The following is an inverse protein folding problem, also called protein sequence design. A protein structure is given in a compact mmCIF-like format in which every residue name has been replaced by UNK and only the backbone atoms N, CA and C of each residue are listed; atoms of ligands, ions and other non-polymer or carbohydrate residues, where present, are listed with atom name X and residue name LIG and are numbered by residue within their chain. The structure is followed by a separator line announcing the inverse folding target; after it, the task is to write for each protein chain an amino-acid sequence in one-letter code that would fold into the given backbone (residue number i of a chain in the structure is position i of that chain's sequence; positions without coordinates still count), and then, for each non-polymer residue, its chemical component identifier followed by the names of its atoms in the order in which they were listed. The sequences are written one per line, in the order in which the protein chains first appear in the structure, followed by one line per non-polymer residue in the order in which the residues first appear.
data_IF_213539142819
#
_entry.id   IF_213539142819
#
_cell.length_a   1.000
_cell.length_b   1.000
_cell.length_c   1.000
_cell.angle_alpha   90.00
_cell.angle_beta   90.00
_cell.angle_gamma   90.00
#
_symmetry.space_group_name_H-M   'P 1'
#
loop_
_entity.id
_entity.type
_entity.pdbx_description
1 polymer ?
#
# COMPACT_ATOMS: atom_id res chain seq x y z
N UNK A 1 -20.56 -47.66 -4.43
CA UNK A 1 -20.95 -47.29 -3.09
C UNK A 1 -20.28 -46.76 -2.02
N UNK A 2 -20.82 -45.48 -1.75
CA UNK A 2 -21.58 -44.89 -1.22
C UNK A 2 -21.33 -43.56 -1.26
N UNK A 3 -22.09 -42.32 -2.25
CA UNK A 3 -22.13 -40.84 -2.15
C UNK A 3 -21.69 -39.89 -0.73
N UNK A 4 -21.80 -38.90 -0.62
CA UNK A 4 -22.11 -37.97 0.19
C UNK A 4 -21.38 -36.43 0.14
N UNK A 5 -21.41 -35.26 0.07
CA UNK A 5 -22.50 -34.75 -0.76
C UNK A 5 -21.72 -33.04 -0.41
N UNK A 6 -22.03 -32.53 -1.49
CA UNK A 6 -21.94 -31.05 -2.00
C UNK A 6 -23.02 -30.61 -1.26
N UNK A 7 -22.29 -29.69 -0.35
CA UNK A 7 -23.69 -27.84 -0.03
C UNK A 7 -22.90 -26.80 -0.27
N UNK A 8 -23.65 -26.11 -0.88
CA UNK A 8 -22.71 -24.57 -1.13
C UNK A 8 -23.83 -24.10 -0.90
N UNK A 9 -23.88 -22.50 -0.20
CA UNK A 9 -24.61 -21.34 0.78
C UNK A 9 -24.55 -20.21 -0.33
N UNK A 10 -25.45 -19.81 -1.36
CA UNK A 10 -25.82 -18.43 -1.45
C UNK A 10 -26.78 -17.93 -1.12
N UNK A 11 -26.96 -16.86 -0.52
CA UNK A 11 -28.07 -15.56 -0.90
C UNK A 11 -27.43 -14.49 -1.08
N UNK A 12 -27.95 -13.79 -2.37
CA UNK A 12 -29.04 -12.99 -2.68
C UNK A 12 -29.05 -11.80 -1.82
N UNK A 13 -28.48 -10.67 -1.92
CA UNK A 13 -29.26 -9.71 -3.20
C UNK A 13 -30.12 -8.32 -2.80
N UNK A 14 -29.32 -7.57 -2.91
CA UNK A 14 -30.48 -5.94 -2.89
C UNK A 14 -29.80 -4.92 -3.85
N UNK A 15 -30.57 -4.77 -4.84
CA UNK A 15 -30.69 -3.97 -6.33
C UNK A 15 -31.60 -2.86 -6.23
N UNK A 16 -31.38 -1.86 -5.91
CA UNK A 16 -32.55 -1.04 -6.03
C UNK A 16 -31.62 0.20 -6.38
N UNK A 17 -31.28 0.67 -7.39
CA UNK A 17 -32.07 1.47 -8.58
C UNK A 17 -32.81 2.50 -8.11
N UNK A 18 -32.86 3.86 -8.43
CA UNK A 18 -32.03 4.86 -9.29
C UNK A 18 -32.24 6.02 -9.22
N UNK A 19 -30.67 7.32 -9.77
CA UNK A 19 -31.21 8.02 -11.00
C UNK A 19 -32.06 9.45 -10.93
N UNK A 20 -31.53 10.69 -10.70
CA UNK A 20 -31.88 11.61 -11.24
C UNK A 20 -30.74 12.84 -11.13
N UNK A 21 -29.86 12.92 -12.10
CA UNK A 21 -30.25 14.51 -13.14
C UNK A 21 -30.25 15.45 -12.27
N UNK A 22 -29.14 16.53 -12.39
CA UNK A 22 -28.52 17.21 -13.54
C UNK A 22 -28.11 18.24 -13.09
N UNK A 23 -27.08 19.01 -13.64
CA UNK A 23 -26.24 20.20 -13.46
C UNK A 23 -27.04 21.57 -13.49
N UNK A 24 -26.40 22.09 -13.09
CA UNK A 24 -26.38 23.92 -13.52
C UNK A 24 -25.28 24.70 -13.21
N UNK A 25 -24.53 25.28 -14.07
CA UNK A 25 -23.97 26.25 -14.33
C UNK A 25 -24.54 27.65 -13.69
N UNK A 26 -23.78 28.62 -12.56
CA UNK A 26 -23.61 29.83 -13.46
C UNK A 26 -23.08 31.08 -12.32
N UNK A 27 -21.67 31.20 -12.69
CA UNK A 27 -20.94 32.70 -12.57
C UNK A 27 -21.94 33.65 -12.33
N UNK A 28 -21.61 34.50 -11.21
CA UNK A 28 -20.97 35.73 -11.21
C UNK A 28 -19.72 36.10 -10.05
N UNK A 29 -19.26 37.07 -10.86
CA UNK A 29 -18.05 38.03 -10.65
C UNK A 29 -18.31 38.86 -9.43
N UNK A 30 -17.09 38.70 -8.18
CA UNK A 30 -17.07 40.63 -7.60
C UNK A 30 -14.96 40.46 -8.06
N UNK A 31 -14.55 41.02 -8.38
CA UNK A 31 -13.74 41.72 -8.29
C UNK A 31 -13.34 43.29 -7.54
N UNK A 32 -13.29 43.68 -6.49
CA UNK A 32 -12.56 44.58 -6.42
C UNK A 32 -11.63 44.73 -5.15
N UNK A 33 -10.15 44.65 -5.47
CA UNK A 33 -9.15 45.22 -5.45
C UNK A 33 -8.63 45.57 -4.27
N UNK A 34 -7.01 45.67 -4.44
CA UNK A 34 -5.97 46.18 -3.21
C UNK A 34 -5.86 46.17 -1.89
N UNK A 35 -5.51 45.67 -1.28
CA UNK A 35 -3.93 45.66 -0.95
C UNK A 35 -3.04 45.16 -0.06
N UNK A 36 -1.42 44.90 -0.13
CA UNK A 36 -0.63 45.06 -0.02
C UNK A 36 -0.30 43.52 1.13
N UNK A 37 0.61 42.94 0.71
CA UNK A 37 2.35 42.50 0.85
C UNK A 37 3.13 43.45 2.37
N UNK A 38 2.85 42.05 3.19
CA UNK A 38 3.99 42.46 4.36
C UNK A 38 5.44 42.13 4.02
N UNK A 39 6.43 42.90 3.22
CA UNK A 39 7.69 42.19 3.60
C UNK A 39 7.93 42.87 4.88
N UNK A 40 9.45 42.25 5.80
CA UNK A 40 9.91 42.62 6.18
C UNK A 40 10.41 43.72 6.50
N UNK A 41 10.07 44.47 7.98
CA UNK A 41 10.86 45.85 7.78
C UNK A 41 11.67 45.72 9.13
N UNK A 42 12.91 45.66 8.55
CA UNK A 42 14.28 45.95 9.92
C UNK A 42 14.08 47.29 10.53
N UNK A 43 13.42 47.79 11.51
CA UNK A 43 14.17 49.16 12.36
C UNK A 43 14.85 49.26 13.42
N UNK A 44 15.44 49.87 13.62
CA UNK A 44 16.72 50.03 14.30
C UNK A 44 16.64 51.79 14.98
N UNK A 45 16.15 51.99 16.12
CA UNK A 45 16.57 52.84 16.49
C UNK A 45 16.98 53.03 18.26
N UNK A 46 18.30 52.75 18.48
CA UNK A 46 19.51 54.30 19.23
C UNK A 46 18.77 54.21 20.38
N UNK A 47 19.69 54.34 21.41
CA UNK A 47 19.81 55.38 22.50
C UNK A 47 18.97 55.46 23.63
N UNK A 48 19.26 55.72 24.63
CA UNK A 48 20.54 55.71 25.25
C UNK A 48 20.35 54.95 27.41
N UNK A 49 21.62 54.56 27.25
CA UNK A 49 21.62 54.59 28.92
C UNK A 49 23.27 54.05 29.58
N UNK A 50 23.95 54.84 30.17
CA UNK A 50 25.23 55.03 30.19
C UNK A 50 25.85 54.05 31.17
N UNK A 51 27.11 53.43 30.83
CA UNK A 51 28.10 53.05 31.28
C UNK A 51 28.79 53.64 32.20
N UNK A 52 29.00 53.28 33.28
CA UNK A 52 29.92 53.61 34.39
C UNK A 52 29.94 52.40 35.25
N UNK A 53 31.05 51.75 35.11
CA UNK A 53 31.51 50.96 36.14
C UNK A 53 32.01 52.18 37.07
N UNK A 54 32.54 52.21 38.49
CA UNK A 54 34.14 51.30 38.94
C UNK A 54 33.60 50.26 39.72
N UNK A 55 33.91 49.26 39.71
CA UNK A 55 34.92 48.93 40.62
C UNK A 55 34.99 49.08 41.87
N UNK A 56 34.93 48.31 43.17
CA UNK A 56 35.32 48.12 44.61
C UNK A 56 34.59 46.85 45.31
N UNK A 57 35.63 47.07 46.46
CA UNK A 57 36.20 45.49 46.15
C UNK A 57 35.81 44.19 46.99
N UNK A 58 36.15 43.30 46.00
CA UNK A 58 35.96 41.64 47.19
C UNK A 58 36.92 42.13 48.65
N UNK A 59 36.21 42.43 49.96
CA UNK A 59 36.96 42.70 51.13
C UNK A 59 35.70 42.06 52.33
N UNK A 60 36.49 41.18 53.18
CA UNK A 60 35.83 41.33 54.62
C UNK A 60 34.72 40.50 55.20
N UNK A 61 34.90 39.32 55.16
CA UNK A 61 34.41 38.33 56.05
C UNK A 61 34.93 38.69 57.66
N UNK A 62 34.36 38.26 58.45
CA UNK A 62 34.37 38.16 59.54
C UNK A 62 34.65 39.15 60.33
N UNK A 63 33.92 40.03 61.03
CA UNK A 63 34.43 41.09 62.09
C UNK A 63 33.07 41.05 63.58
N UNK A 64 33.02 39.73 63.81
CA UNK A 64 32.38 40.04 65.45
C UNK A 64 32.74 41.24 66.23
N UNK A 65 32.00 42.01 66.45
CA UNK A 65 31.62 43.43 67.30
C UNK A 65 30.08 43.37 67.50
N UNK A 66 30.47 43.33 68.84
CA UNK A 66 29.30 43.46 69.78
C UNK A 66 28.95 44.64 69.35
N UNK A 67 27.50 45.52 68.54
CA UNK A 67 26.87 46.30 68.37
C UNK A 67 26.14 46.82 69.66
N UNK A 68 27.08 47.58 70.74
CA UNK A 68 27.26 48.35 71.69
C UNK A 68 25.94 49.58 71.70
N UNK A 69 24.86 48.78 71.93
CA UNK A 69 23.56 50.02 72.10
C UNK A 69 24.25 50.70 72.73
N UNK A 70 24.89 51.89 72.87
CA UNK A 70 24.79 53.01 73.79
C UNK A 70 23.90 53.10 73.95
N UNK A 71 23.22 52.88 75.68
CA UNK A 71 22.26 53.08 76.57
C UNK A 71 22.11 54.68 76.28
N UNK A 72 21.18 55.62 76.36
CA UNK A 72 20.88 56.67 76.19
C UNK A 72 21.53 56.94 77.75
N UNK A 73 22.54 57.81 77.62
CA UNK A 73 23.56 58.26 78.95
C UNK A 73 22.67 59.42 79.68
N UNK A 74 21.79 58.57 80.52
CA UNK A 74 21.07 59.41 81.15
C UNK A 74 22.20 60.56 81.92
N UNK A 75 21.63 61.76 81.46
CA UNK A 75 21.84 63.47 81.94
C UNK A 75 21.66 63.12 83.03
N UNK A 76 22.76 62.79 84.04
CA UNK A 76 22.83 63.32 85.78
C UNK A 76 23.49 64.11 86.11
N UNK A 77 23.45 65.15 85.29
CA UNK A 77 24.08 66.56 85.43
C UNK A 77 22.54 67.45 86.04
N UNK A 78 21.78 66.95 87.09
CA UNK A 78 20.90 67.58 87.62
C UNK A 78 21.44 68.17 88.89
N UNK A 79 22.12 69.43 88.36
CA UNK A 79 21.97 70.67 89.67
C UNK A 79 23.16 71.69 88.78
N UNK A 80 22.98 72.54 88.06
CA UNK A 80 22.59 73.94 88.78
C UNK A 80 21.62 74.75 88.93
N UNK A 81 20.39 74.88 88.41
CA UNK A 81 19.20 75.51 88.41
C UNK A 81 18.54 76.18 90.25
N UNK A 82 19.31 75.12 90.86
CA UNK A 82 18.84 75.44 92.45
C UNK A 82 20.09 76.46 93.09
N UNK A 83 20.93 76.32 92.49
CA UNK A 83 22.12 77.97 92.84
C UNK A 83 21.61 78.90 91.72
N UNK A 84 21.35 78.63 90.59
CA UNK A 84 21.22 80.08 89.21
C UNK A 84 19.44 80.68 90.77
N UNK A 85 18.47 79.98 90.59
CA UNK A 85 17.68 80.21 91.59
C UNK A 85 17.84 80.87 92.60
N UNK A 86 18.45 80.42 93.48
CA UNK A 86 18.53 80.88 94.66
C UNK A 86 19.91 82.68 94.34
N UNK A 87 20.53 82.79 93.86
CA UNK A 87 21.21 83.93 93.62
C UNK A 87 20.13 84.83 92.79
N UNK A 88 19.08 84.13 91.76
CA UNK A 88 18.51 84.87 91.07
C UNK A 88 16.99 86.02 92.15
N UNK A 89 17.06 84.81 93.31
CA UNK A 89 16.32 85.42 94.66
C UNK A 89 16.68 86.48 95.21
N UNK A 90 17.92 85.95 95.75
CA UNK A 90 19.04 86.84 96.60
C UNK A 90 18.78 88.16 95.94
N UNK A 91 19.18 88.15 94.60
CA UNK A 91 19.44 89.31 93.78
C UNK A 91 18.39 90.28 93.55
N UNK A 92 17.44 90.11 93.50
CA UNK A 92 15.57 90.60 93.56
C UNK A 92 15.26 91.13 94.71
N UNK A 93 15.32 90.41 96.10
CA UNK A 93 15.16 90.93 97.25
C UNK A 93 16.22 91.97 97.91
N UNK A 94 17.33 91.94 96.97
CA UNK A 94 18.14 92.99 97.64
C UNK A 94 17.73 94.05 96.95
N UNK A 95 17.17 94.25 95.72
CA UNK A 95 17.21 95.72 94.56
C UNK A 95 15.41 95.99 94.83
N UNK A 96 14.74 94.92 95.19
CA UNK A 96 13.37 95.71 95.42
C UNK A 96 12.52 95.65 96.75
N UNK A 97 11.64 96.71 96.73
CA UNK A 97 11.02 97.49 98.08
C UNK A 97 10.21 95.98 98.40
N UNK A 98 9.41 95.89 99.69
CA UNK A 98 9.15 94.10 100.23
C UNK A 98 7.95 94.08 99.72
N UNK A 99 7.07 95.05 99.07
CA UNK A 99 5.59 94.95 98.67
C UNK A 99 5.65 94.56 97.04
N UNK A 100 7.01 95.31 96.31
CA UNK A 100 6.86 94.56 94.87
C UNK A 100 7.83 93.13 95.25
N UNK A 101 8.63 92.48 95.52
CA UNK A 101 9.40 91.48 95.53
C UNK A 101 8.68 89.99 94.76
N UNK A 102 7.17 90.00 95.61
CA UNK A 102 6.52 88.92 95.16
C UNK A 102 6.27 88.96 93.52
N UNK A 103 5.80 90.13 92.82
CA UNK A 103 5.30 90.34 91.63
C UNK A 103 6.50 90.31 90.46
N UNK A 104 7.62 90.81 91.36
CA UNK A 104 8.88 90.93 90.74
C UNK A 104 9.80 89.29 90.34
N UNK A 105 9.33 88.78 90.98
CA UNK A 105 9.78 87.00 91.64
C UNK A 105 8.81 86.35 90.47
N UNK A 106 7.30 86.50 90.54
CA UNK A 106 6.56 85.79 89.53
C UNK A 106 6.80 86.14 88.39
N UNK A 107 7.06 87.70 88.19
CA UNK A 107 7.48 87.68 86.74
C UNK A 107 8.79 86.99 86.01
N UNK A 108 9.69 86.93 86.84
CA UNK A 108 10.92 86.19 86.58
C UNK A 108 10.82 85.00 86.08
N UNK A 109 9.75 84.33 86.99
CA UNK A 109 9.67 82.66 87.31
C UNK A 109 8.91 81.99 86.18
N UNK A 110 7.86 82.74 85.92
CA UNK A 110 6.70 82.59 85.21
C UNK A 110 7.20 82.27 83.37
N UNK A 111 8.68 82.85 82.88
CA UNK A 111 8.72 81.88 81.57
C UNK A 111 9.64 80.69 81.82
N UNK A 112 10.33 80.70 83.09
CA UNK A 112 10.85 79.28 83.40
C UNK A 112 9.65 78.22 83.94
N UNK A 113 8.50 78.59 84.59
CA UNK A 113 7.42 77.26 84.64
C UNK A 113 6.62 76.89 83.20
N UNK A 114 6.97 78.02 82.52
CA UNK A 114 6.22 77.58 81.19
C UNK A 114 7.02 77.10 79.99
N UNK A 115 8.65 77.73 80.66
CA UNK A 115 9.11 76.67 79.83
C UNK A 115 9.55 74.98 80.24
N UNK A 116 9.32 75.00 81.35
CA UNK A 116 9.64 73.69 82.05
C UNK A 116 7.95 72.96 81.71
N UNK A 117 7.38 73.16 81.47
CA UNK A 117 5.68 72.71 81.46
C UNK A 117 5.80 72.61 79.84
N UNK A 118 6.22 73.23 78.73
CA UNK A 118 6.73 72.87 77.93
C UNK A 118 7.50 71.89 77.28
N UNK A 119 8.90 71.75 77.66
CA UNK A 119 9.47 70.93 77.85
C UNK A 119 9.00 69.03 78.36
N UNK A 120 8.22 69.58 79.16
CA UNK A 120 7.41 68.04 79.51
C UNK A 120 6.89 67.79 78.89
N UNK A 121 5.81 68.70 78.35
CA UNK A 121 4.73 68.22 77.34
C UNK A 121 6.18 67.70 76.14
N UNK A 122 6.72 68.19 75.43
CA UNK A 122 7.45 67.89 74.42
C UNK A 122 8.10 67.14 74.74
N UNK A 123 9.14 66.42 76.27
CA UNK A 123 9.32 65.03 76.56
C UNK A 123 8.65 64.35 76.09
N UNK A 124 6.85 64.27 76.61
CA UNK A 124 5.87 63.15 76.39
C UNK A 124 5.83 62.64 75.30
N UNK A 125 6.12 64.34 73.80
CA UNK A 125 5.52 64.25 72.76
C UNK A 125 6.76 63.22 72.60
N UNK A 126 7.85 63.43 72.39
CA UNK A 126 9.37 62.73 71.98
C UNK A 126 9.10 61.21 72.55
N UNK A 127 8.60 60.79 73.46
CA UNK A 127 8.48 59.58 73.98
C UNK A 127 7.29 58.62 73.30
N UNK A 128 5.75 59.52 73.17
CA UNK A 128 4.84 59.01 72.32
C UNK A 128 5.22 58.66 70.93
N UNK A 129 5.81 59.70 70.05
CA UNK A 129 6.82 59.51 68.50
C UNK A 129 7.64 58.37 68.98
N UNK A 130 8.62 58.25 69.98
CA UNK A 130 9.36 57.15 70.15
C UNK A 130 8.87 55.73 69.94
N UNK A 131 7.64 55.77 70.91
CA UNK A 131 6.70 55.00 71.10
C UNK A 131 5.92 54.23 69.68
N UNK A 132 5.79 55.00 68.91
CA UNK A 132 4.83 54.41 67.90
C UNK A 132 5.93 54.54 66.91
N UNK A 133 7.04 55.33 66.48
CA UNK A 133 8.06 54.64 65.49
C UNK A 133 8.39 53.14 65.94
N UNK A 134 8.77 52.94 67.03
CA UNK A 134 8.96 51.19 67.22
C UNK A 134 8.18 50.53 67.06
N UNK A 135 6.60 50.86 67.28
CA UNK A 135 5.20 50.13 67.03
C UNK A 135 5.60 49.82 65.21
N UNK A 136 5.94 51.07 64.53
CA UNK A 136 5.47 50.81 62.93
C UNK A 136 7.17 50.23 62.66
N UNK A 137 8.49 50.35 63.20
CA UNK A 137 9.01 49.80 62.65
C UNK A 137 9.18 48.06 62.70
N UNK A 138 8.18 47.55 63.94
CA UNK A 138 7.96 46.39 64.67
C UNK A 138 6.89 45.55 63.37
N UNK A 139 5.60 46.64 63.17
CA UNK A 139 4.79 46.11 61.84
C UNK A 139 5.66 46.10 60.28
N UNK A 140 6.77 47.12 60.13
CA UNK A 140 7.43 46.62 58.89
C UNK A 140 8.54 45.50 58.80
N UNK A 141 8.87 45.25 59.97
CA UNK A 141 9.44 43.98 60.18
C UNK A 141 8.73 42.66 59.83
N UNK A 142 7.68 42.73 60.93
CA UNK A 142 7.24 41.33 60.29
C UNK A 142 6.59 41.32 59.14
N UNK A 143 5.60 42.43 58.54
CA UNK A 143 5.47 42.32 57.14
C UNK A 143 6.52 41.95 56.33
N UNK A 144 7.43 42.20 56.14
CA UNK A 144 9.16 41.96 55.56
C UNK A 144 9.44 40.41 55.90
N UNK A 145 9.38 40.27 57.35
CA UNK A 145 9.36 38.83 57.62
C UNK A 145 8.48 37.50 56.79
N UNK A 146 6.94 38.22 56.96
CA UNK A 146 6.08 37.12 56.29
C UNK A 146 5.68 37.35 54.48
N UNK A 147 6.68 38.57 53.91
CA UNK A 147 7.22 38.69 52.45
C UNK A 147 8.43 37.75 52.31
N UNK A 148 9.55 37.77 52.82
CA UNK A 148 10.82 36.92 52.66
C UNK A 148 10.18 35.33 52.66
N UNK A 149 9.29 34.78 53.35
CA UNK A 149 8.49 33.77 53.73
C UNK A 149 7.84 33.19 52.72
N UNK A 150 6.92 34.08 52.05
CA UNK A 150 6.54 33.69 51.23
C UNK A 150 7.25 33.39 49.90
N UNK A 151 8.67 34.19 49.35
CA UNK A 151 9.55 34.74 48.16
C UNK A 151 10.01 33.58 48.38
N UNK A 152 10.19 32.61 49.71
CA UNK A 152 11.18 31.47 49.95
C UNK A 152 10.20 30.35 49.52
N UNK A 153 9.17 30.48 50.02
CA UNK A 153 8.15 29.22 49.22
C UNK A 153 8.18 29.30 47.88
N UNK A 154 7.83 30.61 47.36
CA UNK A 154 7.48 30.35 45.98
C UNK A 154 9.14 30.16 44.99
N UNK A 155 9.76 30.68 45.72
CA UNK A 155 11.17 30.39 44.91
C UNK A 155 11.75 28.72 45.07
N UNK A 156 10.78 28.29 45.95
CA UNK A 156 11.28 26.69 46.21
C UNK A 156 9.56 26.16 45.27
N UNK A 157 8.61 26.20 44.83
CA UNK A 157 7.76 25.74 44.05
C UNK A 157 8.56 25.76 42.32
N UNK A 158 8.97 27.16 42.02
CA UNK A 158 9.62 27.35 41.05
C UNK A 158 10.67 26.46 40.97
N UNK A 159 11.66 25.69 41.63
CA UNK A 159 12.68 25.32 41.83
C UNK A 159 12.78 23.65 41.67
N UNK A 160 11.09 23.43 42.14
CA UNK A 160 10.89 21.45 42.00
C UNK A 160 10.17 21.61 40.74
N UNK A 161 9.49 22.71 39.98
CA UNK A 161 8.74 22.71 39.12
C UNK A 161 10.27 22.64 37.84
N UNK A 162 10.76 22.98 37.90
CA UNK A 162 12.10 23.41 37.02
C UNK A 162 12.98 22.36 36.98
N UNK A 163 12.86 21.60 38.20
CA UNK A 163 13.23 19.86 38.51
C UNK A 163 12.51 19.04 37.60
N UNK A 164 10.62 19.24 37.61
CA UNK A 164 10.20 18.68 37.29
C UNK A 164 10.10 18.66 35.60
N UNK A 165 10.11 19.67 35.34
CA UNK A 165 10.39 20.24 33.73
C UNK A 165 12.03 19.64 33.00
N UNK A 166 12.86 19.81 34.19
CA UNK A 166 13.91 18.78 33.50
C UNK A 166 14.31 17.30 33.29
N UNK A 167 13.27 16.76 34.07
CA UNK A 167 13.00 15.36 34.08
C UNK A 167 12.14 14.61 32.79
N UNK A 168 11.24 15.80 32.13
CA UNK A 168 10.18 15.78 31.49
C UNK A 168 11.41 15.69 30.04
N UNK A 169 12.06 16.97 29.89
CA UNK A 169 12.87 16.66 28.63
C UNK A 169 14.02 15.46 28.72
N UNK A 170 14.32 15.34 29.70
CA UNK A 170 15.11 14.05 29.38
C UNK A 170 14.73 12.43 29.27
N UNK A 171 13.58 12.28 29.56
CA UNK A 171 12.64 11.34 29.61
C UNK A 171 11.97 11.50 27.65
N UNK A 172 11.75 13.02 27.30
CA UNK A 172 11.50 13.13 25.92
C UNK A 172 12.49 12.79 25.02
N UNK A 173 13.72 13.28 25.23
CA UNK A 173 14.81 13.02 24.68
C UNK A 173 15.27 11.55 24.50
N UNK A 174 15.13 10.61 25.66
CA UNK A 174 15.08 9.28 25.31
C UNK A 174 14.20 8.97 24.76
N UNK A 175 13.18 9.05 24.68
CA UNK A 175 11.91 9.08 23.90
C UNK A 175 12.17 9.06 22.10
N UNK A 176 12.56 10.17 22.49
CA UNK A 176 13.43 10.50 20.50
C UNK A 176 14.20 9.72 20.43
N UNK A 177 15.23 9.12 20.89
CA UNK A 177 16.65 8.87 20.52
C UNK A 177 15.46 7.24 20.40
N UNK A 178 14.94 6.59 21.27
CA UNK A 178 14.07 5.02 20.79
C UNK A 178 13.58 5.09 19.82
N UNK A 179 13.02 6.10 19.59
CA UNK A 179 11.84 6.39 18.06
C UNK A 179 12.71 6.54 16.70
N UNK A 180 14.13 7.23 17.07
CA UNK A 180 14.82 7.17 15.90
C UNK A 180 15.49 5.79 15.49
N UNK A 181 16.00 5.36 16.69
CA UNK A 181 16.43 3.92 16.59
C UNK A 181 15.23 2.99 15.68
N UNK A 182 14.06 3.28 15.99
CA UNK A 182 13.31 2.11 15.59
C UNK A 182 12.81 2.78 13.88
N UNK A 183 13.30 3.80 13.71
CA UNK A 183 12.65 4.40 12.39
C UNK A 183 13.64 3.85 11.29
N UNK A 184 15.33 3.74 11.53
CA UNK A 184 16.18 3.46 11.17
C UNK A 184 16.59 1.91 10.88
N UNK A 185 15.81 1.37 11.76
CA UNK A 185 15.37 -0.16 11.99
C UNK A 185 14.56 -0.39 10.38
N UNK A 186 13.06 0.18 10.18
CA UNK A 186 12.08 0.03 9.81
C UNK A 186 12.61 0.44 8.60
N UNK A 187 13.51 1.78 8.29
CA UNK A 187 14.13 2.16 6.93
C UNK A 187 15.03 1.08 6.19
N UNK A 188 15.68 0.21 6.95
CA UNK A 188 16.85 -1.02 6.71
C UNK A 188 15.95 -1.94 6.04
N UNK A 189 14.92 -2.28 6.70
CA UNK A 189 13.99 -3.66 6.07
C UNK A 189 12.81 -3.04 5.00
N UNK A 190 12.56 -1.79 5.00
CA UNK A 190 11.82 -0.95 3.52
C UNK A 190 12.74 -1.61 2.17
N UNK A 191 14.44 -0.78 3.03
CA UNK A 191 15.03 -1.19 1.46
C UNK A 191 15.52 -2.62 1.30
N UNK A 192 15.22 -3.46 2.03
CA UNK A 192 15.23 -4.76 1.54
C UNK A 192 14.38 -5.65 1.11
N UNK A 193 13.08 -5.37 1.66
CA UNK A 193 12.00 -5.62 0.93
C UNK A 193 11.50 -4.96 -0.50
N UNK A 194 12.51 -3.71 -0.69
CA UNK A 194 12.32 -3.04 -2.20
C UNK A 194 13.43 -3.87 -2.75
N UNK A 195 14.35 -4.79 -2.50
CA UNK A 195 15.43 -5.32 -3.49
C UNK A 195 15.04 -6.64 -3.44
N UNK A 196 13.80 -7.08 -2.51
CA UNK A 196 13.54 -8.48 -2.72
C UNK A 196 12.80 -8.49 -3.92
N UNK A 197 11.70 -6.91 -3.83
CA UNK A 197 10.55 -6.93 -4.99
C UNK A 197 11.45 -6.91 -6.22
N UNK A 198 12.35 -6.15 -6.55
CA UNK A 198 13.03 -5.64 -7.57
C UNK A 198 13.55 -6.94 -8.20
N UNK A 199 14.06 -7.92 -7.66
CA UNK A 199 14.88 -9.34 -7.68
C UNK A 199 13.59 -10.26 -8.38
N UNK A 200 12.37 -10.14 -7.83
CA UNK A 200 11.19 -11.35 -7.84
C UNK A 200 10.42 -10.66 -9.33
N UNK A 201 10.67 -9.25 -9.57
CA UNK A 201 10.01 -9.00 -10.66
C UNK A 201 11.06 -9.00 -11.44
N UNK A 202 12.33 -8.76 -12.04
CA UNK A 202 13.37 -9.25 -12.40
C UNK A 202 13.22 -11.02 -12.95
N UNK A 203 12.85 -11.61 -12.26
CA UNK A 203 12.68 -13.24 -12.22
C UNK A 203 11.22 -13.81 -13.06
N UNK A 204 10.29 -12.67 -12.42
CA UNK A 204 8.97 -13.04 -13.74
C UNK A 204 8.84 -12.65 -15.39
N UNK A 205 10.00 -11.62 -15.57
CA UNK A 205 9.90 -10.57 -16.53
C UNK A 205 11.26 -11.91 -17.36
N UNK A 206 11.75 -12.61 -16.71
CA UNK A 206 12.96 -13.76 -17.41
C UNK A 206 12.08 -14.42 -17.21
N UNK A 207 11.21 -15.22 -16.65
CA UNK A 207 10.42 -16.04 -17.02
C UNK A 207 9.17 -16.00 -18.07
N UNK A 208 9.08 -14.53 -18.10
CA UNK A 208 7.61 -14.66 -18.77
C UNK A 208 7.99 -14.41 -20.51
N UNK A 209 9.75 -14.47 -20.45
CA UNK A 209 10.58 -13.97 -22.15
C UNK A 209 10.96 -15.77 -22.12
N UNK A 210 11.36 -16.96 -21.30
CA UNK A 210 11.47 -17.68 -21.32
C UNK A 210 9.98 -18.14 -22.02
N UNK A 211 8.71 -18.13 -21.42
CA UNK A 211 7.81 -19.31 -21.80
C UNK A 211 7.32 -18.38 -23.46
N UNK A 212 7.81 -17.06 -23.49
CA UNK A 212 7.36 -16.91 -24.75
C UNK A 212 8.44 -17.10 -26.20
N UNK A 213 9.84 -17.24 -25.61
CA UNK A 213 10.57 -18.00 -26.76
C UNK A 213 10.17 -19.60 -27.01
N UNK A 214 9.91 -20.20 -25.86
CA UNK A 214 9.48 -21.72 -25.81
C UNK A 214 8.06 -21.80 -26.74
N UNK A 215 7.00 -21.04 -26.49
CA UNK A 215 5.65 -21.20 -27.24
C UNK A 215 5.75 -20.27 -28.74
N UNK A 216 7.15 -19.92 -29.23
CA UNK A 216 7.34 -19.25 -30.38
C UNK A 216 7.99 -20.49 -30.85
N UNK A 217 8.80 -21.08 -30.43
CA UNK A 217 9.77 -22.63 -30.57
C UNK A 217 8.36 -23.80 -31.07
N UNK A 218 8.02 -23.77 -29.80
CA UNK A 218 6.46 -24.68 -30.11
C UNK A 218 5.60 -24.31 -31.50
N UNK A 219 5.28 -23.22 -31.55
CA UNK A 219 4.84 -22.58 -32.73
C UNK A 219 5.48 -22.77 -34.09
N UNK A 220 6.55 -22.95 -34.19
CA UNK A 220 7.19 -23.18 -35.33
C UNK A 220 7.35 -24.74 -35.71
N UNK A 221 7.42 -25.37 -34.88
CA UNK A 221 7.16 -27.04 -35.08
C UNK A 221 6.31 -27.71 -35.11
N UNK A 222 4.76 -27.41 -34.59
CA UNK A 222 3.68 -27.11 -34.72
C UNK A 222 3.16 -26.62 -36.34
N UNK A 223 3.81 -25.47 -36.88
CA UNK A 223 3.73 -25.41 -38.77
C UNK A 223 4.20 -26.08 -39.56
N UNK A 224 5.55 -26.51 -38.78
CA UNK A 224 6.38 -27.66 -39.91
C UNK A 224 5.67 -29.05 -39.62
N UNK A 225 4.97 -29.51 -38.83
CA UNK A 225 4.38 -30.62 -38.32
C UNK A 225 3.41 -30.79 -39.28
N UNK A 226 2.34 -29.74 -39.26
CA UNK A 226 1.19 -29.44 -40.07
C UNK A 226 2.03 -29.58 -41.53
N UNK A 227 2.82 -28.42 -41.54
CA UNK A 227 3.19 -28.93 -43.55
C UNK A 227 3.42 -30.46 -43.80
N UNK A 228 4.18 -30.89 -43.21
CA UNK A 228 4.56 -32.43 -43.24
C UNK A 228 3.29 -32.91 -43.39
N UNK A 229 2.50 -33.04 -42.93
CA UNK A 229 1.10 -34.03 -42.83
C UNK A 229 0.19 -33.73 -44.01
N UNK A 230 0.48 -32.10 -44.22
CA UNK A 230 -0.02 -31.60 -45.25
C UNK A 230 0.60 -32.31 -47.19
N UNK A 231 1.72 -32.32 -46.93
CA UNK A 231 2.72 -33.13 -47.80
C UNK A 231 2.53 -34.68 -47.57
N UNK A 232 2.42 -35.45 -46.78
CA UNK A 232 1.86 -36.96 -47.23
C UNK A 232 0.80 -36.77 -47.46
N UNK A 233 -0.40 -36.23 -46.91
CA UNK A 233 -1.96 -36.13 -47.09
C UNK A 233 -2.04 -36.14 -48.77
N UNK A 234 -1.47 -34.97 -49.26
CA UNK A 234 -1.57 -35.20 -50.99
C UNK A 234 -0.21 -36.24 -51.65
N UNK A 235 0.61 -36.64 -51.22
CA UNK A 235 1.25 -37.65 -51.67
C UNK A 235 0.17 -38.99 -51.62
N UNK A 236 -0.57 -39.55 -50.32
CA UNK A 236 -1.13 -40.35 -49.85
C UNK A 236 -2.44 -40.30 -51.59
N UNK A 237 -2.88 -39.56 -51.54
CA UNK A 237 -4.32 -38.73 -52.57
C UNK A 237 -3.65 -39.25 -53.96
N UNK A 238 -2.60 -38.47 -54.26
CA UNK A 238 -1.90 -38.99 -55.25
C UNK A 238 -1.47 -40.94 -55.82
N UNK A 239 -0.79 -41.43 -54.87
CA UNK A 239 -1.03 -42.95 -55.37
C UNK A 239 -2.29 -43.14 -55.02
N UNK A 240 -3.51 -43.45 -54.35
CA UNK A 240 -5.01 -43.57 -54.42
C UNK A 240 -5.24 -43.80 -55.76
N UNK A 241 -5.31 -41.83 -56.55
CA UNK A 241 -5.53 -41.98 -57.57
C UNK A 241 -5.00 -42.19 -58.64
N UNK A 242 -3.56 -42.52 -58.37
CA UNK A 242 -2.97 -43.59 -59.52
C UNK A 242 -3.24 -44.74 -59.90
N UNK A 243 -3.35 -45.35 -58.33
CA UNK A 243 -4.19 -46.88 -58.26
C UNK A 243 -5.47 -47.01 -58.59
N UNK A 244 -6.21 -45.99 -58.43
CA UNK A 244 -7.21 -46.03 -58.81
C UNK A 244 -7.37 -46.11 -60.67
N UNK A 245 -6.64 -45.08 -61.36
CA UNK A 245 -6.45 -44.93 -62.65
C UNK A 245 -5.94 -46.42 -63.43
N UNK A 246 -4.85 -47.44 -62.23
CA UNK A 246 -4.62 -48.41 -63.08
C UNK A 246 -5.39 -49.24 -62.62
N UNK A 247 -6.54 -49.77 -61.71
CA UNK A 247 -7.31 -50.52 -61.47
C UNK A 247 -8.56 -50.52 -62.87
N UNK A 248 -8.79 -49.27 -62.92
CA UNK A 248 -9.50 -48.73 -64.01
C UNK A 248 -9.38 -49.30 -64.85
N UNK A 249 -8.20 -49.15 -65.54
CA UNK A 249 -7.88 -49.47 -67.04
C UNK A 249 -7.46 -51.14 -67.19
N UNK A 250 -7.14 -51.49 -66.19
CA UNK A 250 -7.02 -53.27 -65.96
C UNK A 250 -8.79 -53.95 -65.85
N UNK A 251 -9.66 -53.07 -65.58
CA UNK A 251 -10.93 -53.42 -65.22
C UNK A 251 -11.67 -53.50 -66.71
N UNK A 252 -11.27 -52.04 -67.47
CA UNK A 252 -11.54 -51.49 -69.02
C UNK A 252 -10.98 -52.84 -70.10
N UNK A 253 -9.52 -53.44 -69.55
CA UNK A 253 -8.98 -54.29 -70.40
C UNK A 253 -9.62 -55.54 -70.11
N UNK A 254 -9.73 -56.25 -68.95
CA UNK A 254 -10.66 -57.57 -68.78
C UNK A 254 -11.92 -57.45 -69.31
N UNK A 255 -12.44 -56.31 -69.30
CA UNK A 255 -13.99 -56.33 -69.85
C UNK A 255 -13.53 -57.07 -71.80
N UNK A 256 -12.74 -55.73 -72.09
CA UNK A 256 -12.85 -56.04 -73.95
C UNK A 256 -12.02 -57.28 -73.82
N UNK A 257 -11.15 -58.15 -73.62
CA UNK A 257 -10.92 -59.21 -73.83
C UNK A 257 -11.87 -60.75 -73.46
N UNK A 258 -13.06 -60.10 -72.03
CA UNK A 258 -14.19 -60.74 -72.08
C UNK A 258 -15.31 -61.01 -73.15
N UNK A 259 -14.89 -60.00 -73.95
CA UNK A 259 -16.18 -59.25 -75.22
C UNK A 259 -15.64 -60.78 -76.13
N UNK A 260 -14.22 -60.01 -76.23
CA UNK A 260 -13.83 -60.85 -77.28
C UNK A 260 -13.73 -62.78 -77.03
N UNK A 261 -13.62 -63.09 -75.68
CA UNK A 261 -13.23 -64.73 -75.67
C UNK A 261 -15.58 -65.28 -75.73
N UNK A 262 -16.21 -64.20 -75.44
CA UNK A 262 -17.55 -64.38 -75.74
C UNK A 262 -18.13 -64.64 -77.26
N UNK A 263 -17.43 -63.71 -77.96
CA UNK A 263 -17.71 -63.75 -79.61
C UNK A 263 -16.93 -64.83 -80.23
N UNK A 264 -15.62 -65.38 -79.70
CA UNK A 264 -15.33 -66.28 -79.75
C UNK A 264 -15.70 -67.90 -79.17
N UNK A 265 -16.70 -67.20 -78.90
CA UNK A 265 -17.55 -68.77 -77.88
C UNK A 265 -18.66 -68.67 -78.93
N UNK A 266 -19.53 -67.59 -78.94
CA UNK A 266 -20.23 -67.87 -80.02
C UNK A 266 -19.75 -68.31 -81.46
N UNK A 267 -18.97 -67.75 -82.24
CA UNK A 267 -18.83 -68.60 -83.59
C UNK A 267 -18.11 -70.34 -83.32
N UNK A 268 -17.49 -70.17 -82.51
CA UNK A 268 -17.22 -71.66 -81.88
C UNK A 268 -18.63 -72.65 -81.91
N UNK A 269 -19.50 -72.30 -80.94
CA UNK A 269 -20.49 -72.73 -80.93
C UNK A 269 -21.46 -73.32 -82.44
N UNK A 270 -21.96 -71.65 -83.05
CA UNK A 270 -22.32 -71.69 -84.29
C UNK A 270 -21.24 -72.65 -85.53
N UNK A 271 -20.33 -73.20 -85.48
CA UNK A 271 -19.26 -73.93 -86.24
C UNK A 271 -20.00 -75.70 -85.11
N UNK A 272 -19.85 -75.36 -84.43
CA UNK A 272 -20.38 -77.01 -83.81
C UNK A 272 -21.56 -77.02 -84.16
N UNK A 273 -22.66 -76.43 -84.02
CA UNK A 273 -24.23 -76.71 -84.25
C UNK A 273 -24.03 -76.67 -86.38
N UNK A 274 -23.00 -76.78 -86.87
CA UNK A 274 -23.49 -76.30 -88.52
C UNK A 274 -22.68 -77.78 -88.86
N UNK A 275 -21.28 -78.15 -87.61
CA UNK A 275 -20.76 -79.78 -88.36
C UNK A 275 -21.62 -80.84 -87.60
N UNK A 276 -22.40 -80.43 -86.71
CA UNK A 276 -23.73 -81.44 -86.41
C UNK A 276 -24.16 -81.67 -87.25
N UNK A 277 -25.17 -80.64 -87.90
CA UNK A 277 -25.94 -80.31 -89.02
C UNK A 277 -25.64 -81.27 -89.80
N UNK A 278 -24.04 -81.24 -90.47
CA UNK A 278 -23.72 -81.94 -91.34
C UNK A 278 -23.42 -83.10 -90.89
N UNK A 279 -22.96 -83.64 -89.87
CA UNK A 279 -23.22 -84.85 -89.70
C UNK A 279 -24.15 -85.87 -89.82
N UNK A 280 -25.21 -85.43 -89.34
CA UNK A 280 -26.45 -85.46 -89.44
C UNK A 280 -26.87 -85.86 -90.86
N UNK A 281 -26.98 -84.82 -92.02
CA UNK A 281 -26.74 -85.14 -93.01
C UNK A 281 -26.50 -86.44 -93.81
N UNK A 282 -24.81 -86.45 -93.53
CA UNK A 282 -24.37 -87.46 -93.75
C UNK A 282 -24.89 -89.06 -93.08
N UNK A 283 -25.16 -88.78 -92.33
CA UNK A 283 -25.91 -90.06 -91.23
C UNK A 283 -27.15 -90.67 -92.01
N UNK A 284 -27.43 -89.80 -92.66
CA UNK A 284 -28.45 -90.17 -93.20
C UNK A 284 -28.57 -90.38 -94.40
N UNK A 285 -27.30 -90.04 -94.98
CA UNK A 285 -27.39 -90.38 -96.88
C UNK A 285 -26.30 -91.61 -96.39
N UNK A 286 -25.77 -91.95 -95.43
CA UNK A 286 -25.35 -93.27 -94.98
C UNK A 286 -26.37 -94.31 -95.09
N UNK A 287 -27.35 -94.17 -94.25
CA UNK A 287 -28.28 -95.04 -93.98
C UNK A 287 -29.14 -95.34 -95.64
N UNK A 288 -29.26 -94.21 -96.28
CA UNK A 288 -30.06 -94.38 -97.18
C UNK A 288 -29.04 -94.88 -98.32
N UNK A 289 -27.89 -94.92 -98.88
CA UNK A 289 -27.24 -95.83 -99.00
C UNK A 289 -26.78 -97.48 -98.61
N UNK A 290 -26.97 -97.29 -97.38
CA UNK A 290 -26.67 -99.14 -96.90
C UNK A 290 -28.27 -99.54 -97.02
N UNK A 291 -29.39 -98.65 -96.74
CA UNK A 291 -30.48 -99.37 -97.93
C UNK A 291 -30.89 -99.59 -98.93
N UNK A 292 -30.34 -98.92 -100.11
CA UNK A 292 -30.13 -99.07 -101.01
C UNK A 292 -29.03 -100.33 -101.62
N UNK A 293 -27.90 -100.65 -101.12
CA UNK A 293 -27.31 -101.43 -100.56
C UNK A 293 -27.50 -103.34 -100.50
N UNK A 294 -28.92 -102.73 -99.60
CA UNK A 294 -29.62 -103.86 -99.06
C UNK A 294 -30.96 -104.82 -99.87
N UNK A 295 -31.12 -103.92 -100.47
CA UNK A 295 -32.09 -103.65 -101.62
C UNK A 295 -31.91 -104.36 -103.19
N UNK A 296 -30.35 -104.00 -103.57
CA UNK A 296 -29.51 -104.25 -104.06
C UNK A 296 -29.01 -105.86 -103.93
N UNK A 297 -28.77 -106.39 -102.40
CA UNK A 297 -28.44 -107.50 -102.28
C UNK A 297 -29.27 -108.63 -102.33
N UNK A 298 -30.76 -108.65 -102.00
CA UNK A 298 -32.15 -109.03 -101.89
C UNK A 298 -32.25 -109.14 -103.43
N UNK A 299 -32.14 -108.63 -104.66
CA UNK A 299 -32.57 -108.29 -105.88
C UNK A 299 -31.48 -109.39 -106.59
N UNK A 300 -30.02 -109.02 -105.70
CA UNK A 300 -29.24 -109.80 -106.45
C UNK A 300 -29.22 -111.09 -106.17
N UNK A 301 -29.79 -111.67 -104.75
CA UNK A 301 -30.34 -112.84 -104.43
C UNK A 301 -31.49 -113.84 -104.96
N UNK A 302 -32.56 -112.31 -105.62
CA UNK A 302 -33.64 -113.00 -106.34
C UNK A 302 -33.02 -113.87 -107.22
N UNK A 303 -32.25 -112.52 -108.47
CA UNK A 303 -31.62 -112.81 -109.59
C UNK A 303 -30.61 -114.28 -109.60
N UNK A 304 -30.51 -114.72 -108.19
CA UNK A 304 -29.35 -115.91 -108.19
C UNK A 304 -30.34 -117.26 -108.15
N UNK A 305 -31.43 -116.98 -107.31
CA UNK A 305 -32.28 -117.37 -107.05
C UNK A 305 -33.18 -118.26 -108.96
N UNK A 306 -33.61 -117.16 -108.96
CA UNK A 306 -34.21 -117.48 -110.85
C UNK A 306 -33.06 -117.78 -111.87
N UNK A 307 -32.16 -117.81 -111.77
CA UNK A 307 -30.82 -118.31 -112.78
C UNK A 307 -30.83 -120.02 -111.90
N UNK A 308 -30.70 -120.31 -110.47
CA UNK A 308 -30.87 -121.02 -109.92
C UNK A 308 -31.70 -122.20 -110.01
N UNK A 309 -33.24 -121.39 -110.03
CA UNK A 309 -34.49 -122.53 -111.16
C UNK A 309 -34.53 -122.71 -112.34
N UNK A 310 -33.49 -121.69 -113.15
CA UNK A 310 -33.28 -121.73 -114.42
C UNK A 310 -32.41 -123.11 -114.98
N UNK A 311 -31.45 -123.59 -114.06
CA UNK A 311 -30.85 -124.21 -114.37
C UNK A 311 -31.28 -125.14 -113.65
N UNK A 312 -31.97 -125.52 -113.01
CA UNK A 312 -32.73 -126.63 -112.78
C UNK A 312 -34.04 -126.71 -113.14
N UNK A 313 -33.97 -126.46 -114.49
CA UNK A 313 -35.09 -127.44 -115.51
C UNK A 313 -33.94 -127.85 -116.40
N UNK A 314 -33.92 -128.82 -116.48
CA UNK A 314 -33.77 -130.24 -117.62
C UNK A 314 -34.71 -130.08 -119.00
N UNK A 315 -34.08 -129.77 -119.88
CA UNK A 315 -35.03 -129.91 -121.05
C UNK A 315 -35.88 -129.62 -121.62
N UNK A 316 -35.81 -128.82 -123.11
CA UNK A 316 -36.33 -128.69 -124.17
C UNK A 316 -35.28 -128.39 -124.82
N UNK A 317 -34.76 -129.33 -125.39
CA UNK A 317 -35.30 -130.14 -126.97
C UNK A 317 -35.34 -129.52 -128.24
N UNK A 318 -34.60 -130.24 -129.21
CA UNK A 318 -34.73 -129.79 -130.47
C UNK A 318 -35.47 -128.74 -131.37
N UNK A 319 -34.67 -128.09 -132.01
CA UNK A 319 -33.95 -127.80 -133.56
C UNK A 319 -32.62 -126.99 -133.51
#
# INVERSE_FOLDING_TARGET
MSANAVTAIIPEGNVGTGTESSPRQSVSNAAIAENATPSPATSRTTSATPSIEPSLPMGGAASDGPRTIVAPQRCQDEEPWSLVIKALMQSIMSIQPPSMCGITLLAAFRPVIDGFNSARMESKRWKDRAQATMVEHFKQHKELKDYNSKLQDELRDVKHSHVDHEASMRELASQHYNAKLSVEALEKKVAEAEAEMRSVKEAHDQEVRDRKTDAEGMSKTAEEAKATLEKLREEGRRKVNSLRAEFENKIKGLAETKAVLEGNLASTTDKHTELEKELQNKTRSVSELEESVRNLAARNQELQNTITRLQRYPYMRNY
#
